data_IF_916954214594
#
_entry.id   IF_916954214594
#
_cell.length_a   1.000
_cell.length_b   1.000
_cell.length_c   1.000
_cell.angle_alpha   90.00
_cell.angle_beta   90.00
_cell.angle_gamma   90.00
#
_symmetry.space_group_name_H-M   'P 1'
#
loop_
_entity.id
_entity.type
_entity.pdbx_description
1 polymer ?
#
# COMPACT_ATOMS: atom_id res chain seq x y z
N UNK A 1 -9.06 -4.96 12.78
CA UNK A 1 -9.04 -5.12 11.16
C UNK A 1 -7.60 -4.64 10.97
N UNK A 2 -7.08 -6.10 9.90
CA UNK A 2 -5.95 -6.06 9.63
C UNK A 2 -6.23 -5.10 8.13
N UNK A 3 -4.99 -4.20 8.82
CA UNK A 3 -4.40 -3.60 7.20
C UNK A 3 -2.90 -3.98 6.62
N UNK A 4 -3.65 -4.34 5.50
CA UNK A 4 -2.13 -5.16 4.85
C UNK A 4 -1.42 -4.11 3.92
N UNK A 5 -0.13 -4.32 4.68
CA UNK A 5 0.93 -3.28 3.86
C UNK A 5 0.92 -3.97 2.19
N UNK A 6 1.36 -2.55 1.66
CA UNK A 6 1.61 -3.21 -0.01
C UNK A 6 3.08 -3.11 -0.22
N UNK A 7 3.41 -1.78 0.18
CA UNK A 7 4.60 -1.48 0.27
C UNK A 7 5.37 -0.47 0.78
N UNK A 8 6.62 -0.03 1.42
CA UNK A 8 7.02 0.76 2.01
C UNK A 8 8.48 1.38 1.42
N UNK A 9 8.73 2.98 1.23
CA UNK A 9 9.53 3.52 0.77
C UNK A 9 10.21 4.85 1.97
N UNK A 10 11.50 3.95 2.07
CA UNK A 10 12.38 4.80 2.86
C UNK A 10 12.84 6.28 2.54
N UNK A 11 12.93 7.15 3.62
CA UNK A 11 13.21 8.43 3.26
C UNK A 11 14.43 8.84 4.03
N UNK A 12 14.97 10.17 3.35
CA UNK A 12 16.50 10.32 3.98
C UNK A 12 16.47 10.96 5.30
N UNK A 13 15.36 11.06 5.73
CA UNK A 13 14.92 11.95 6.71
C UNK A 13 14.43 11.16 7.98
N UNK A 14 14.65 9.55 8.18
CA UNK A 14 14.21 8.52 8.69
C UNK A 14 12.70 8.38 9.09
N UNK A 15 12.17 8.92 7.65
CA UNK A 15 10.21 8.35 7.62
C UNK A 15 10.39 7.12 6.65
N UNK A 16 9.20 6.28 6.83
CA UNK A 16 8.99 5.90 5.94
C UNK A 16 7.78 6.08 5.36
N UNK A 17 7.12 6.17 3.92
CA UNK A 17 6.14 5.90 2.63
C UNK A 17 5.53 5.09 2.64
N UNK A 18 4.47 4.30 3.38
CA UNK A 18 3.67 3.24 4.03
C UNK A 18 2.16 3.05 2.77
N UNK A 19 2.57 2.28 2.03
CA UNK A 19 1.33 2.56 1.18
C UNK A 19 0.34 0.94 2.03
N UNK A 20 -1.00 0.70 2.21
CA UNK A 20 -1.72 -0.01 2.53
C UNK A 20 -2.56 -0.72 1.39
N UNK A 21 -2.37 -1.67 0.98
CA UNK A 21 -3.67 -1.90 0.17
C UNK A 21 -4.95 -1.66 -0.47
N UNK A 22 -5.66 -0.97 0.83
CA UNK A 22 -7.04 -0.63 0.87
C UNK A 22 -6.74 0.90 0.06
N UNK A 23 -5.57 1.62 -0.35
CA UNK A 23 -5.60 2.74 -0.86
C UNK A 23 -4.94 4.28 -0.20
N UNK A 24 -4.75 3.52 0.63
CA UNK A 24 -4.50 4.45 2.12
C UNK A 24 -2.65 4.63 1.99
N UNK A 25 -2.29 5.51 2.07
CA UNK A 25 -1.05 5.96 1.80
C UNK A 25 -0.71 6.90 3.39
N UNK A 26 0.48 6.32 4.59
CA UNK A 26 0.59 7.36 5.62
C UNK A 26 2.32 7.33 5.74
N UNK A 27 2.60 8.71 6.31
CA UNK A 27 3.97 8.79 6.60
C UNK A 27 4.06 8.50 7.56
N UNK A 28 4.93 7.57 8.33
CA UNK A 28 5.75 7.13 9.55
C UNK A 28 6.76 7.33 9.77
N UNK A 29 7.45 8.24 11.55
CA UNK A 29 8.50 9.10 11.73
C UNK A 29 9.28 8.08 12.21
N UNK A 30 10.25 7.68 12.15
CA UNK A 30 10.65 6.17 12.63
C UNK A 30 11.81 7.21 13.83
N UNK A 31 12.26 7.98 13.48
CA UNK A 31 13.41 8.90 14.04
C UNK A 31 12.47 8.87 15.42
N UNK A 32 10.97 8.95 15.32
CA UNK A 32 9.77 9.45 16.86
C UNK A 32 10.70 8.09 17.45
N UNK A 33 11.32 7.19 17.19
CA UNK A 33 10.79 6.07 18.32
C UNK A 33 12.12 6.12 18.33
N UNK A 34 13.04 6.51 18.49
CA UNK A 34 14.46 6.63 18.61
C UNK A 34 14.98 6.36 20.34
N UNK A 35 13.94 8.28 20.67
CA UNK A 35 13.86 7.88 22.63
C UNK A 35 13.45 7.13 22.81
N UNK A 36 12.46 6.50 22.39
CA UNK A 36 11.52 5.04 23.21
C UNK A 36 11.72 4.03 22.90
N UNK A 37 12.23 3.62 22.14
CA UNK A 37 13.70 2.21 21.44
C UNK A 37 14.35 2.14 21.01
N UNK A 38 15.23 1.80 22.25
CA UNK A 38 16.89 2.61 22.01
C UNK A 38 17.14 1.24 20.46
N UNK A 39 17.04 0.17 20.13
CA UNK A 39 16.74 -0.64 19.67
C UNK A 39 17.25 0.21 17.81
N UNK A 40 16.44 1.35 18.15
CA UNK A 40 16.68 2.08 16.54
C UNK A 40 17.37 3.24 16.44
N UNK A 41 17.94 3.35 17.11
CA UNK A 41 19.55 4.22 17.26
C UNK A 41 20.00 3.90 16.82
N UNK A 42 20.17 2.35 16.17
CA UNK A 42 21.35 1.76 14.83
C UNK A 42 21.37 3.08 13.46
N UNK A 43 20.33 3.23 13.41
CA UNK A 43 20.21 3.96 12.43
C UNK A 43 21.07 5.55 12.22
N UNK A 44 21.22 5.69 13.39
CA UNK A 44 21.97 6.90 13.58
C UNK A 44 23.05 6.82 12.96
N UNK A 45 23.73 5.69 14.13
CA UNK A 45 25.23 5.46 13.39
C UNK A 45 25.23 4.47 12.09
N UNK A 46 24.47 3.92 11.42
CA UNK A 46 24.14 2.92 9.87
C UNK A 46 23.24 3.53 9.37
N UNK A 47 23.21 4.89 8.67
CA UNK A 47 22.02 5.23 8.18
C UNK A 47 21.87 4.53 6.89
N UNK A 48 22.57 4.24 5.92
CA UNK A 48 22.14 3.10 5.00
C UNK A 48 22.03 1.85 4.88
N UNK A 49 21.30 1.11 6.48
CA UNK A 49 20.50 0.01 6.79
C UNK A 49 19.64 0.58 6.82
N UNK A 50 18.76 2.05 6.96
CA UNK A 50 17.67 2.11 7.16
C UNK A 50 17.14 1.49 5.55
N UNK A 51 17.32 2.18 4.69
CA UNK A 51 17.50 1.80 3.32
C UNK A 51 17.05 0.25 3.13
N UNK A 52 17.56 -0.73 3.75
CA UNK A 52 17.30 -2.66 3.45
C UNK A 52 15.53 -2.45 4.10
N UNK A 53 15.10 -1.61 4.48
CA UNK A 53 13.54 -2.24 4.89
C UNK A 53 12.72 -2.70 3.90
N UNK A 54 12.07 -3.40 4.25
CA UNK A 54 11.28 -4.98 3.24
C UNK A 54 9.75 -5.36 4.17
N UNK A 55 8.60 -5.35 3.41
CA UNK A 55 7.51 -5.54 3.91
C UNK A 55 7.62 -7.08 3.67
N UNK A 56 6.87 -7.51 5.11
CA UNK A 56 6.65 -8.91 5.38
C UNK A 56 6.12 -9.50 4.90
N UNK A 57 6.28 -11.04 4.45
CA UNK A 57 5.05 -12.24 3.86
C UNK A 57 4.05 -11.73 4.41
N UNK A 58 2.97 -11.55 3.18
CA UNK A 58 1.44 -11.67 3.89
C UNK A 58 0.81 -9.98 4.07
N UNK A 59 1.56 -8.78 4.41
CA UNK A 59 1.89 -7.64 4.40
C UNK A 59 1.76 -6.96 5.83
N UNK A 60 1.94 -8.12 6.76
CA UNK A 60 1.77 -8.00 8.32
C UNK A 60 2.41 -6.78 8.92
N UNK A 61 3.64 -6.53 8.71
CA UNK A 61 4.92 -6.08 9.07
C UNK A 61 5.52 -5.39 8.13
N UNK A 62 6.36 -4.20 8.64
CA UNK A 62 7.65 -4.50 7.68
C UNK A 62 8.96 -4.56 8.96
N UNK A 63 10.36 -5.28 8.12
CA UNK A 63 11.60 -5.37 8.99
C UNK A 63 12.61 -4.68 7.79
N UNK A 64 13.71 -4.33 8.81
CA UNK A 64 14.92 -4.63 8.60
C UNK A 64 15.55 -5.50 9.26
N UNK A 65 16.92 -6.00 9.48
CA UNK A 65 17.43 -7.12 9.93
C UNK A 65 17.21 -8.08 11.11
N UNK A 66 16.79 -6.96 11.94
CA UNK A 66 16.54 -7.70 13.73
C UNK A 66 15.48 -6.54 14.32
N UNK A 67 14.84 -5.50 13.39
CA UNK A 67 14.25 -4.75 14.25
C UNK A 67 12.69 -4.82 13.01
N UNK A 68 11.72 -4.83 13.48
CA UNK A 68 10.35 -4.80 12.94
C UNK A 68 9.05 -4.03 13.25
N UNK A 69 8.24 -3.75 13.00
CA UNK A 69 7.28 -2.93 12.80
C UNK A 69 5.84 -3.67 12.45
N UNK A 70 4.65 -3.81 13.77
CA UNK A 70 3.72 -4.06 13.04
C UNK A 70 2.97 -3.43 12.21
N UNK A 71 1.92 -4.02 10.98
CA UNK A 71 1.39 -3.25 10.10
C UNK A 71 0.15 -1.99 10.85
N UNK A 72 -0.08 -3.11 12.26
CA UNK A 72 -0.85 -1.78 13.43
C UNK A 72 -0.21 -0.75 13.92
N UNK A 73 1.17 -0.75 14.32
CA UNK A 73 1.73 0.25 14.82
C UNK A 73 1.43 1.64 13.38
N UNK A 74 1.98 0.81 12.09
CA UNK A 74 2.29 2.00 11.51
C UNK A 74 0.88 2.11 10.57
N UNK A 75 -0.23 1.35 10.97
CA UNK A 75 -1.40 2.59 10.76
C UNK A 75 -1.95 3.21 11.74
N UNK A 76 -1.90 2.65 12.67
CA UNK A 76 -2.50 4.08 14.20
C UNK A 76 -1.28 4.87 14.26
N UNK A 77 -0.24 5.12 14.31
CA UNK A 77 0.83 6.11 14.18
C UNK A 77 1.03 6.40 13.28
N UNK A 78 1.00 6.56 11.85
CA UNK A 78 1.31 7.03 11.05
C UNK A 78 0.22 8.07 10.23
N UNK A 79 0.87 8.95 9.97
CA UNK A 79 0.06 10.52 9.04
C UNK A 79 -0.26 9.53 7.69
N UNK A 80 -1.71 9.79 7.56
CA UNK A 80 -2.03 10.28 6.14
C UNK A 80 -1.73 10.82 5.46
N UNK A 81 -1.59 10.84 4.28
CA UNK A 81 -1.04 11.71 3.77
C UNK A 81 -1.40 11.47 2.21
N UNK A 82 -2.44 12.48 1.23
CA UNK A 82 -2.43 12.55 0.06
C UNK A 82 -1.44 12.28 -0.94
N UNK A 83 -1.49 11.10 -2.01
CA UNK A 83 -0.37 11.18 -2.94
C UNK A 83 -1.53 11.07 -4.46
N UNK A 84 -0.77 11.09 -5.18
CA UNK A 84 -1.54 11.02 -6.88
C UNK A 84 -2.06 9.16 -7.58
N UNK A 85 -1.03 8.50 -6.40
CA UNK A 85 -1.27 6.96 -6.60
C UNK A 85 -2.55 6.22 -6.06
N UNK A 86 -2.79 7.28 -4.48
CA UNK A 86 -3.88 6.51 -4.19
C UNK A 86 -5.35 5.78 -4.54
N UNK A 87 -5.65 5.04 -3.84
CA UNK A 87 -7.04 4.73 -4.64
C UNK A 87 -6.66 3.56 -5.91
N UNK A 88 -5.31 3.27 -6.67
CA UNK A 88 -5.32 2.93 -7.69
C UNK A 88 -4.66 1.34 -7.64
N UNK A 89 -5.23 0.59 -8.63
CA UNK A 89 -5.34 -0.66 -8.51
C UNK A 89 -4.54 -1.03 -10.19
N UNK A 90 -3.46 -2.02 -10.03
CA UNK A 90 -3.46 -2.74 -11.24
C UNK A 90 -4.56 -3.83 -11.74
N UNK A 91 -5.02 -4.07 -12.81
CA UNK A 91 -6.45 -4.97 -13.08
C UNK A 91 -6.11 -6.36 -12.55
N UNK A 92 -4.78 -6.70 -12.59
CA UNK A 92 -4.37 -7.66 -11.87
C UNK A 92 -4.57 -7.59 -10.28
N UNK A 93 -3.98 -6.75 -9.74
CA UNK A 93 -4.28 -6.34 -8.14
C UNK A 93 -6.01 -6.54 -7.30
N UNK A 94 -6.37 -5.69 -8.62
CA UNK A 94 -8.03 -5.83 -8.30
C UNK A 94 -8.98 -6.97 -8.29
N UNK A 95 -8.34 -7.66 -9.64
CA UNK A 95 -8.92 -8.83 -9.75
C UNK A 95 -8.71 -10.11 -8.37
N UNK A 96 -7.15 -10.01 -7.95
CA UNK A 96 -7.12 -10.63 -6.50
C UNK A 96 -7.98 -10.30 -5.70
N UNK A 97 -7.92 -9.29 -5.45
CA UNK A 97 -8.57 -8.66 -3.95
C UNK A 97 -10.03 -8.85 -4.06
N UNK A 98 -10.83 -8.69 -5.45
CA UNK A 98 -12.35 -8.97 -5.38
C UNK A 98 -12.58 -10.33 -5.86
N UNK A 99 -11.51 -11.32 -6.01
CA UNK A 99 -11.65 -12.48 -6.44
C UNK A 99 -12.06 -12.87 -8.03
N UNK A 100 -12.12 -12.48 -8.62
CA UNK A 100 -12.46 -12.05 -10.30
C UNK A 100 -11.26 -12.49 -10.86
N UNK A 101 -11.77 -12.58 -12.48
CA UNK A 101 -10.45 -12.92 -13.40
C UNK A 101 -10.83 -11.23 -14.03
N UNK A 102 -9.25 -10.84 -14.73
CA UNK A 102 -9.10 -10.35 -15.00
C UNK A 102 -9.54 -9.34 -16.52
N UNK A 103 -9.87 -10.58 -17.26
CA UNK A 103 -11.04 -10.70 -18.28
C UNK A 103 -12.40 -9.95 -18.07
N UNK A 104 -12.56 -10.41 -16.44
CA UNK A 104 -14.13 -9.87 -16.04
C UNK A 104 -14.04 -8.44 -16.51
N UNK A 105 -13.05 -7.81 -15.57
CA UNK A 105 -12.65 -6.19 -15.52
C UNK A 105 -12.57 -5.94 -17.26
N UNK A 106 -11.51 -6.24 -18.32
CA UNK A 106 -11.68 -6.12 -19.57
C UNK A 106 -13.23 -5.85 -20.50
N UNK A 107 -13.79 -6.95 -19.72
CA UNK A 107 -15.21 -6.60 -20.34
C UNK A 107 -16.57 -5.71 -19.72
N UNK A 108 -15.82 -5.25 -18.80
CA UNK A 108 -16.52 -3.97 -18.48
C UNK A 108 -16.20 -2.98 -19.11
N UNK A 109 -14.99 -2.60 -19.23
CA UNK A 109 -14.55 -1.66 -19.96
C UNK A 109 -15.03 -1.62 -21.65
N UNK A 110 -15.51 -2.90 -22.06
CA UNK A 110 -15.91 -3.18 -23.39
C UNK A 110 -17.48 -3.21 -23.30
N UNK A 111 -17.72 -3.17 -22.38
CA UNK A 111 -19.30 -2.91 -22.32
C UNK A 111 -19.50 -1.81 -21.70
N UNK A 112 -18.79 -0.66 -21.10
CA UNK A 112 -18.98 0.98 -21.07
C UNK A 112 -19.31 0.95 -19.09
N UNK A 113 -19.52 0.20 -18.47
CA UNK A 113 -19.79 0.49 -17.55
C UNK A 113 -18.32 0.38 -16.49
N UNK A 114 -17.22 0.27 -16.91
CA UNK A 114 -16.02 1.07 -16.81
C UNK A 114 -15.67 2.20 -17.57
N UNK A 115 -15.72 3.63 -17.60
CA UNK A 115 -14.97 4.47 -18.47
C UNK A 115 -14.06 4.85 -18.37
N UNK A 116 -13.05 4.43 -19.51
CA UNK A 116 -11.78 4.83 -19.91
C UNK A 116 -11.62 6.20 -19.80
N UNK A 117 -10.61 7.17 -18.94
CA UNK A 117 -9.97 8.20 -18.11
C UNK A 117 -10.64 8.36 -17.44
N UNK A 118 -11.88 7.66 -16.47
CA UNK A 118 -12.23 8.19 -15.37
C UNK A 118 -12.09 7.28 -14.52
N UNK A 119 -13.23 5.66 -14.66
CA UNK A 119 -12.93 4.49 -14.16
C UNK A 119 -11.74 3.73 -14.27
N UNK A 120 -10.97 3.84 -15.68
CA UNK A 120 -9.72 2.82 -15.69
C UNK A 120 -8.71 3.55 -16.60
N UNK A 121 -7.68 3.10 -16.63
CA UNK A 121 -6.80 4.20 -17.82
C UNK A 121 -5.31 3.45 -17.81
N UNK A 122 -5.16 2.85 -19.28
CA UNK A 122 -4.11 2.39 -19.79
C UNK A 122 -2.86 3.08 -19.48
N UNK A 123 -1.73 2.26 -19.00
CA UNK A 123 -0.32 2.68 -18.96
C UNK A 123 0.39 1.56 -19.42
N UNK A 124 1.25 2.18 -20.64
CA UNK A 124 1.47 1.40 -21.65
C UNK A 124 0.83 -0.02 -21.79
N UNK A 125 1.05 -0.80 -21.25
CA UNK A 125 0.46 -1.98 -21.48
C UNK A 125 -0.92 -2.59 -20.44
N UNK A 126 -0.30 -1.70 -18.88
CA UNK A 126 -1.06 -2.18 -17.76
C UNK A 126 -2.48 -1.16 -17.41
N UNK A 127 -3.70 -1.93 -17.14
CA UNK A 127 -5.07 -1.72 -17.05
C UNK A 127 -4.60 -1.12 -15.82
N UNK A 128 -5.10 -0.01 -15.54
CA UNK A 128 -5.37 0.76 -13.75
C UNK A 128 -6.48 0.89 -13.63
N UNK A 129 -7.30 0.80 -12.71
CA UNK A 129 -8.15 0.77 -11.82
C UNK A 129 -8.99 1.55 -10.84
N UNK A 130 -9.27 2.41 -10.40
CA UNK A 130 -9.38 3.04 -9.11
C UNK A 130 -10.35 2.38 -8.15
N UNK A 131 -10.14 1.90 -6.86
CA UNK A 131 -10.77 1.12 -5.88
C UNK A 131 -12.57 1.34 -6.26
N UNK A 132 -12.85 2.80 -6.15
CA UNK A 132 -14.10 3.45 -5.89
C UNK A 132 -14.62 2.80 -7.43
N UNK A 133 -14.01 2.88 -8.21
CA UNK A 133 -14.85 1.89 -9.35
C UNK A 133 -15.25 0.54 -8.99
N UNK A 134 -13.85 -0.16 -8.31
CA UNK A 134 -14.03 -1.22 -8.17
C UNK A 134 -15.60 -1.75 -7.18
N UNK A 135 -15.54 -0.85 -6.31
CA UNK A 135 -16.76 -0.70 -4.71
C UNK A 135 -18.00 -0.56 -5.60
N UNK A 136 -18.10 0.44 -6.74
CA UNK A 136 -19.04 0.73 -7.26
C UNK A 136 -19.88 -0.33 -7.75
N UNK A 137 -18.97 -1.28 -8.56
CA UNK A 137 -19.35 -2.49 -9.50
C UNK A 137 -19.68 -3.72 -8.75
N UNK A 138 -18.45 -4.20 -7.98
CA UNK A 138 -18.13 -5.01 -7.39
C UNK A 138 -18.70 -5.26 -6.04
N UNK A 139 -18.74 -4.25 -5.35
CA UNK A 139 -19.47 -4.19 -4.14
C UNK A 139 -17.98 -3.63 -3.01
N UNK A 140 -18.23 -3.82 -1.66
CA UNK A 140 -17.24 -3.50 -0.93
C UNK A 140 -15.82 -3.72 -0.93
N UNK A 141 -14.86 -3.17 -0.65
CA UNK A 141 -13.66 -3.73 -0.06
C UNK A 141 -13.52 -5.27 0.47
N UNK A 142 -13.09 -6.52 0.27
CA UNK A 142 -12.83 -7.44 0.71
C UNK A 142 -12.29 -7.14 1.92
N UNK A 143 -13.27 -7.67 2.95
CA UNK A 143 -11.83 -8.15 4.60
C UNK A 143 -11.73 -9.54 4.54
N UNK A 144 -10.08 -9.68 4.55
CA UNK A 144 -9.75 -11.03 4.79
C UNK A 144 -10.14 -11.60 5.98
N UNK A 145 -11.02 -12.54 6.31
CA UNK A 145 -10.91 -13.29 7.51
C UNK A 145 -9.99 -14.12 7.97
#
# INVERSE_FOLDING_TARGET
MFHKIKSVTPTSDFCLIVQFSEGITKKYKVDALFNRIPAFTVFIEKPLDFYHVQVDTGGYGISWYDLDLSSDELWTNGKSIETPFDGLLSFKDASDIWNLDESTLRKAVSSKRFINGIDVCKFGKQWVVTIESMKREYGPYPIEV
#
